data_IF_557390404464
#
_entry.id   IF_557390404464
#
_cell.length_a   1.000
_cell.length_b   1.000
_cell.length_c   1.000
_cell.angle_alpha   90.00
_cell.angle_beta   90.00
_cell.angle_gamma   90.00
#
_symmetry.space_group_name_H-M   'P 1'
#
loop_
_entity.id
_entity.type
_entity.pdbx_description
1 polymer ?
#
# COMPACT_ATOMS: atom_id res chain seq x y z
N UNK A 1 38.49 -78.77 37.34
CA UNK A 1 39.29 -78.05 37.38
C UNK A 1 38.46 -76.99 35.96
N UNK A 2 37.56 -76.35 35.80
CA UNK A 2 37.50 -75.51 34.19
C UNK A 2 37.87 -73.92 34.89
N UNK A 3 38.69 -73.63 34.01
CA UNK A 3 39.15 -72.08 34.52
C UNK A 3 38.20 -71.53 33.55
N UNK A 4 37.88 -70.22 33.84
CA UNK A 4 36.49 -69.09 33.26
C UNK A 4 37.91 -68.05 33.18
N UNK A 5 37.78 -67.77 31.76
CA UNK A 5 38.42 -67.09 31.43
C UNK A 5 37.43 -65.65 31.09
N UNK A 6 37.88 -64.56 31.78
CA UNK A 6 37.13 -63.41 31.69
C UNK A 6 37.91 -62.75 30.39
N UNK A 7 37.16 -62.50 29.40
CA UNK A 7 37.63 -61.47 28.32
C UNK A 7 37.40 -60.17 28.82
N UNK A 8 38.39 -59.73 28.86
CA UNK A 8 38.33 -58.06 29.30
C UNK A 8 37.94 -57.06 28.50
N UNK A 9 36.60 -56.48 28.25
CA UNK A 9 36.14 -55.50 27.66
C UNK A 9 36.73 -54.27 27.19
N UNK A 10 37.80 -53.97 26.31
CA UNK A 10 37.71 -52.37 25.77
C UNK A 10 36.94 -51.79 25.59
N UNK A 11 36.36 -51.01 26.76
CA UNK A 11 35.63 -49.58 26.18
C UNK A 11 36.14 -48.94 25.43
N UNK A 12 35.86 -48.38 24.43
CA UNK A 12 36.56 -47.62 23.60
C UNK A 12 36.05 -46.14 23.66
N UNK A 13 36.63 -45.37 24.62
CA UNK A 13 36.71 -43.85 25.34
C UNK A 13 36.22 -43.30 24.00
N UNK A 14 35.03 -42.76 23.57
CA UNK A 14 35.14 -41.84 22.78
C UNK A 14 35.60 -40.37 22.93
N UNK A 15 36.55 -40.05 22.45
CA UNK A 15 37.28 -38.81 22.31
C UNK A 15 36.71 -37.90 21.94
N UNK A 16 35.51 -37.42 22.67
CA UNK A 16 34.72 -35.75 22.66
C UNK A 16 35.90 -34.95 22.37
N UNK A 17 36.23 -34.44 21.28
CA UNK A 17 37.15 -32.88 21.73
C UNK A 17 36.01 -32.01 21.94
N UNK A 18 36.42 -31.24 23.65
CA UNK A 18 36.08 -30.41 23.87
C UNK A 18 36.21 -28.87 22.42
N UNK A 19 34.91 -28.30 22.50
CA UNK A 19 34.60 -27.11 21.79
C UNK A 19 35.60 -26.34 22.64
N UNK A 20 36.59 -25.63 21.94
CA UNK A 20 37.56 -24.18 22.56
C UNK A 20 36.55 -23.04 22.63
N UNK A 21 36.32 -22.04 23.86
CA UNK A 21 35.76 -21.03 23.66
C UNK A 21 36.26 -20.17 22.43
N UNK A 22 37.80 -19.91 22.00
CA UNK A 22 37.84 -19.38 21.27
C UNK A 22 37.22 -19.92 19.73
N UNK A 23 37.02 -21.03 19.12
CA UNK A 23 36.49 -21.49 18.28
C UNK A 23 34.92 -20.94 17.92
N UNK A 24 34.51 -20.83 19.24
CA UNK A 24 32.89 -20.64 19.19
C UNK A 24 32.98 -19.25 18.91
N UNK A 25 34.14 -18.17 19.63
CA UNK A 25 33.83 -16.99 19.26
C UNK A 25 34.01 -16.53 17.78
N UNK A 26 35.37 -17.48 17.41
CA UNK A 26 35.46 -17.02 16.14
C UNK A 26 34.10 -17.50 15.00
N UNK A 27 33.22 -18.28 15.32
CA UNK A 27 32.05 -18.50 14.62
C UNK A 27 31.28 -18.03 14.99
N UNK A 28 30.71 -17.14 15.93
CA UNK A 28 29.57 -16.39 16.19
C UNK A 28 30.20 -15.09 15.48
N UNK A 29 31.23 -14.91 15.47
CA UNK A 29 31.87 -13.40 14.86
C UNK A 29 31.84 -13.21 13.35
N UNK A 30 32.18 -14.80 12.79
CA UNK A 30 31.99 -14.54 11.25
C UNK A 30 30.28 -14.35 10.70
N UNK A 31 29.56 -15.17 11.50
CA UNK A 31 27.85 -15.13 11.53
C UNK A 31 27.59 -13.64 11.70
N UNK A 32 28.23 -12.71 12.80
CA UNK A 32 27.75 -11.68 12.84
C UNK A 32 28.31 -10.66 11.74
N UNK A 33 29.42 -10.59 11.29
CA UNK A 33 29.86 -9.91 9.79
C UNK A 33 28.93 -10.48 8.47
N UNK A 34 28.79 -11.83 8.29
CA UNK A 34 27.63 -11.93 7.33
C UNK A 34 26.42 -11.58 7.89
N UNK A 35 25.75 -11.66 8.98
CA UNK A 35 24.31 -11.30 9.03
C UNK A 35 24.42 -9.49 8.91
N UNK A 36 25.53 -8.74 9.66
CA UNK A 36 25.19 -7.11 9.24
C UNK A 36 25.80 -7.18 7.76
N UNK A 37 25.97 -7.72 6.52
CA UNK A 37 25.95 -7.57 5.50
C UNK A 37 24.29 -8.00 5.08
N UNK A 38 23.91 -9.35 5.16
CA UNK A 38 22.64 -9.33 4.46
C UNK A 38 21.54 -8.53 5.26
N UNK A 39 20.99 -7.93 6.26
CA UNK A 39 20.32 -7.45 6.95
C UNK A 39 19.75 -6.44 6.10
N UNK A 40 20.86 -5.37 5.80
CA UNK A 40 20.26 -4.35 4.69
C UNK A 40 19.95 -4.86 3.26
N UNK A 41 20.22 -5.93 2.74
CA UNK A 41 20.08 -6.42 1.66
C UNK A 41 18.23 -7.15 1.48
N UNK A 42 18.34 -8.20 2.74
CA UNK A 42 17.04 -8.46 3.02
C UNK A 42 16.11 -7.83 3.05
N UNK A 43 16.35 -6.36 3.95
CA UNK A 43 14.68 -5.39 4.57
C UNK A 43 14.62 -4.70 3.13
N UNK A 44 15.66 -4.32 2.41
CA UNK A 44 15.43 -3.71 0.65
C UNK A 44 14.43 -4.77 0.02
N UNK A 45 15.23 -5.90 -0.82
CA UNK A 45 14.22 -7.22 -1.06
C UNK A 45 12.85 -6.95 -0.32
N UNK A 46 12.49 -7.23 0.57
CA UNK A 46 11.35 -7.49 1.30
C UNK A 46 10.27 -5.98 0.90
N UNK A 47 11.01 -5.15 1.16
CA UNK A 47 10.11 -3.52 1.18
C UNK A 47 9.66 -3.71 -0.56
N UNK A 48 10.82 -3.99 -1.74
CA UNK A 48 10.74 -4.00 -2.94
C UNK A 48 9.46 -5.38 -3.35
N UNK A 49 9.19 -6.40 -2.83
CA UNK A 49 8.23 -7.50 -2.51
C UNK A 49 6.78 -7.17 -2.17
N UNK A 50 6.73 -6.15 -1.15
CA UNK A 50 5.63 -5.63 -0.88
C UNK A 50 5.54 -4.72 -1.79
N UNK A 51 5.94 -3.93 -2.76
CA UNK A 51 5.18 -3.02 -3.45
C UNK A 51 5.16 -3.51 -4.70
N UNK A 52 5.32 -4.82 -4.99
CA UNK A 52 5.35 -5.87 -6.51
C UNK A 52 4.05 -6.00 -5.72
N UNK A 53 3.87 -6.70 -4.59
CA UNK A 53 2.20 -7.06 -4.04
C UNK A 53 0.91 -5.86 -4.07
N UNK A 54 1.84 -4.43 -4.22
CA UNK A 54 0.67 -3.24 -4.25
C UNK A 54 0.02 -3.11 -5.49
N UNK A 55 1.52 -2.78 -6.39
CA UNK A 55 1.21 -3.37 -7.93
C UNK A 55 -0.07 -4.20 -8.26
N UNK A 56 0.23 -5.07 -7.78
CA UNK A 56 -0.47 -6.48 -8.28
C UNK A 56 -1.97 -6.35 -7.61
N UNK A 57 -2.09 -5.60 -6.49
CA UNK A 57 -3.67 -5.29 -5.98
C UNK A 57 -3.92 -4.19 -6.26
N UNK A 58 -3.23 -3.20 -7.15
CA UNK A 58 -3.98 -2.16 -7.99
C UNK A 58 -4.75 -2.38 -9.30
N UNK A 59 -3.61 -3.69 -9.99
CA UNK A 59 -4.31 -4.11 -11.48
C UNK A 59 -5.18 -4.85 -10.90
N UNK A 60 -5.58 -5.82 -9.65
CA UNK A 60 -6.61 -6.01 -9.09
C UNK A 60 -7.80 -5.39 -9.13
N UNK A 61 -7.74 -4.31 -8.58
CA UNK A 61 -8.58 -3.42 -8.25
C UNK A 61 -9.13 -2.65 -9.45
N UNK A 62 -8.32 -2.11 -11.15
CA UNK A 62 -8.52 -1.93 -12.33
C UNK A 62 -9.56 -3.07 -12.31
N UNK A 63 -9.31 -4.52 -12.79
CA UNK A 63 -10.07 -5.18 -13.15
C UNK A 63 -11.42 -5.10 -12.75
N UNK A 64 -11.57 -4.96 -11.29
CA UNK A 64 -12.80 -5.11 -10.63
C UNK A 64 -13.28 -3.70 -11.51
N UNK A 65 -13.15 -2.39 -11.25
CA UNK A 65 -13.63 -1.30 -12.10
C UNK A 65 -14.21 -1.58 -13.80
N UNK A 66 -13.11 -2.13 -13.94
CA UNK A 66 -13.36 -2.97 -15.44
C UNK A 66 -14.66 -3.56 -16.24
N UNK A 67 -15.20 -4.56 -14.42
CA UNK A 67 -16.27 -5.58 -14.85
C UNK A 67 -17.13 -4.50 -14.35
N UNK A 68 -17.16 -3.87 -13.05
CA UNK A 68 -18.35 -3.22 -12.84
C UNK A 68 -18.86 -2.02 -13.92
N UNK A 69 -17.61 -1.28 -15.04
CA UNK A 69 -18.40 -0.12 -15.31
C UNK A 69 -18.96 -1.38 -16.94
N UNK A 70 -18.58 -2.45 -16.97
CA UNK A 70 -19.19 -3.16 -18.32
C UNK A 70 -20.80 -3.46 -18.00
N UNK A 71 -20.71 -3.83 -16.84
CA UNK A 71 -22.35 -3.78 -16.30
C UNK A 71 -23.03 -2.87 -16.16
N UNK A 72 -22.40 -1.71 -15.79
CA UNK A 72 -22.45 -0.06 -15.71
C UNK A 72 -22.98 0.82 -16.77
N UNK A 73 -22.80 0.22 -17.83
CA UNK A 73 -23.30 1.27 -19.07
C UNK A 73 -22.04 1.86 -19.04
N UNK A 74 -21.00 1.06 -19.28
CA UNK A 74 -19.25 2.33 -19.14
C UNK A 74 -19.15 3.36 -17.79
N UNK A 75 -19.65 3.61 -16.50
CA UNK A 75 -19.65 4.21 -15.61
C UNK A 75 -19.43 4.10 -14.58
N UNK A 76 -18.32 4.93 -14.12
CA UNK A 76 -18.27 4.83 -12.86
C UNK A 76 -19.09 4.59 -11.39
N UNK A 77 -18.58 4.05 -10.15
CA UNK A 77 -19.80 3.20 -9.96
C UNK A 77 -19.99 5.33 -8.91
N UNK A 78 -21.34 5.66 -9.15
CA UNK A 78 -21.47 6.79 -8.09
C UNK A 78 -22.10 6.43 -6.49
N UNK A 79 -21.00 6.41 -5.42
CA UNK A 79 -21.95 6.25 -4.03
C UNK A 79 -20.99 7.18 -3.37
N UNK A 80 -21.00 9.02 -3.24
CA UNK A 80 -20.73 10.09 -2.41
C UNK A 80 -20.96 9.62 -1.18
N UNK A 81 -21.92 9.38 -1.15
CA UNK A 81 -22.85 8.85 0.34
C UNK A 81 -22.11 7.93 1.32
N UNK A 82 -21.33 7.20 0.38
CA UNK A 82 -20.33 6.35 1.53
C UNK A 82 -19.54 6.99 2.24
N UNK A 83 -18.82 8.26 1.68
CA UNK A 83 -17.66 9.11 2.40
C UNK A 83 -18.25 9.44 3.79
N UNK A 84 -19.71 10.12 4.16
CA UNK A 84 -19.48 10.27 5.15
C UNK A 84 -20.11 9.36 6.88
N UNK A 85 -20.87 7.80 5.76
CA UNK A 85 -21.31 7.06 6.65
C UNK A 85 -20.72 6.14 7.05
N UNK A 86 -19.88 5.65 6.25
CA UNK A 86 -18.58 4.75 6.75
C UNK A 86 -17.93 4.84 7.89
N UNK A 87 -17.62 3.92 8.36
CA UNK A 87 -16.43 3.97 10.09
C UNK A 87 -14.96 4.67 9.99
N UNK A 88 -15.05 5.86 10.18
CA UNK A 88 -14.02 6.77 10.13
C UNK A 88 -14.49 8.11 9.69
N UNK A 89 -15.59 8.18 9.33
CA UNK A 89 -16.73 9.65 8.52
C UNK A 89 -15.59 10.16 7.28
N UNK A 90 -16.16 11.07 7.04
CA UNK A 90 -15.62 12.06 6.29
C UNK A 90 -14.34 12.65 7.04
N UNK A 91 -12.85 12.73 6.65
CA UNK A 91 -11.42 13.38 7.14
C UNK A 91 -11.44 14.09 6.15
N UNK A 92 -11.49 15.46 5.64
CA UNK A 92 -10.69 15.86 5.14
C UNK A 92 -9.44 16.77 5.62
N UNK A 93 -8.59 16.95 4.86
CA UNK A 93 -7.16 17.46 5.32
C UNK A 93 -8.03 19.04 5.10
N UNK A 94 -6.40 19.53 5.66
CA UNK A 94 -6.70 21.70 5.30
C UNK A 94 -6.53 21.63 3.93
N UNK A 95 -5.55 22.63 3.71
CA UNK A 95 -5.61 23.42 2.24
C UNK A 95 -5.30 22.07 1.12
N UNK A 96 -4.93 21.11 1.59
CA UNK A 96 -4.41 19.72 0.02
C UNK A 96 -4.71 18.64 0.99
N UNK A 97 -5.05 17.20 0.49
CA UNK A 97 -6.24 17.25 -0.18
C UNK A 97 -7.30 17.95 -0.09
N UNK A 98 -7.96 18.93 -0.83
CA UNK A 98 -8.90 19.60 -0.50
C UNK A 98 -10.44 18.56 0.08
N UNK A 99 -10.20 17.07 -0.20
CA UNK A 99 -10.82 16.02 0.15
C UNK A 99 -10.22 15.03 0.59
N UNK A 100 -11.06 13.81 1.51
CA UNK A 100 -10.77 12.89 1.59
C UNK A 100 -10.47 11.65 0.44
N UNK A 101 -9.45 11.53 -0.05
CA UNK A 101 -8.92 10.48 -1.02
C UNK A 101 -8.81 9.18 -0.61
N UNK A 102 -9.63 8.62 0.48
CA UNK A 102 -9.55 7.36 1.10
C UNK A 102 -10.89 6.02 0.48
N UNK A 103 -10.45 5.28 0.08
CA UNK A 103 -10.85 4.27 -1.07
C UNK A 103 -11.49 2.91 -0.72
N UNK A 104 -12.21 3.19 0.95
CA UNK A 104 -13.18 2.44 1.59
C UNK A 104 -14.65 2.34 1.19
N UNK A 105 -14.76 3.36 0.35
CA UNK A 105 -16.23 3.68 -0.34
C UNK A 105 -15.90 2.31 -1.64
N UNK A 106 -15.25 2.92 -2.34
CA UNK A 106 -14.76 1.54 -3.27
C UNK A 106 -14.49 0.22 -2.95
N UNK A 107 -14.09 -0.60 -2.19
CA UNK A 107 -13.81 -1.72 -1.65
C UNK A 107 -14.70 -2.10 -1.34
N UNK A 108 -16.18 -1.27 -0.74
CA UNK A 108 -17.46 -1.71 -0.34
C UNK A 108 -18.45 -2.20 -1.77
N UNK A 109 -18.08 -0.75 -2.35
CA UNK A 109 -18.98 -0.95 -3.84
C UNK A 109 -18.35 -2.01 -4.94
N UNK A 110 -16.99 -2.31 -4.88
CA UNK A 110 -16.76 -3.09 -6.20
C UNK A 110 -16.16 -5.01 -5.08
N UNK A 111 -17.41 -4.53 -4.19
CA UNK A 111 -16.87 -5.96 -3.15
C UNK A 111 -17.60 -7.47 -4.30
N UNK A 112 -18.13 -7.48 -4.96
CA UNK A 112 -19.06 -8.32 -5.47
C UNK A 112 -18.11 -8.87 -7.10
N UNK A 113 -17.08 -7.73 -7.28
CA UNK A 113 -16.15 -7.19 -8.59
C UNK A 113 -14.70 -8.29 -7.94
N UNK A 114 -14.62 -7.59 -6.87
CA UNK A 114 -13.24 -8.17 -6.09
C UNK A 114 -13.26 -9.87 -5.58
N UNK A 115 -12.24 -10.80 -5.76
CA UNK A 115 -12.10 -11.76 -5.28
C UNK A 115 -11.34 -11.66 -3.79
N UNK A 116 -10.72 -11.26 -3.78
CA UNK A 116 -10.35 -10.80 -1.88
C UNK A 116 -10.43 -9.21 -1.49
N UNK A 117 -10.90 -8.98 -0.30
CA UNK A 117 -10.81 -7.60 0.48
C UNK A 117 -9.79 -7.32 0.80
N UNK A 118 -8.32 -8.66 0.75
CA UNK A 118 -7.35 -8.08 0.88
C UNK A 118 -6.21 -7.28 0.24
N UNK A 119 -6.61 -7.12 -1.16
CA UNK A 119 -6.26 -6.41 -2.12
C UNK A 119 -6.22 -4.74 -1.77
N UNK A 120 -7.41 -4.51 -1.01
CA UNK A 120 -7.59 -2.64 -0.87
C UNK A 120 -6.76 -2.23 -0.31
N UNK A 121 -5.62 -3.07 0.74
CA UNK A 121 -4.57 -2.94 1.64
C UNK A 121 -3.28 -3.12 1.54
N UNK A 122 -2.39 -2.03 0.49
CA UNK A 122 -0.68 -2.19 0.46
C UNK A 122 -0.26 -2.71 2.11
N UNK A 123 0.80 -3.63 2.13
CA UNK A 123 1.51 -4.83 2.80
C UNK A 123 2.01 -3.75 3.56
N UNK A 124 2.76 -2.71 2.41
CA UNK A 124 3.63 -1.59 3.40
C UNK A 124 2.83 -1.10 4.22
N UNK A 125 1.77 -0.12 4.01
CA UNK A 125 0.63 0.32 4.83
C UNK A 125 0.71 -0.22 6.44
N UNK A 126 0.56 -1.82 6.49
CA UNK A 126 -0.39 -2.29 7.68
C UNK A 126 0.89 -2.51 8.56
N UNK A 127 2.22 -1.95 7.93
CA UNK A 127 3.27 -2.40 9.54
C UNK A 127 3.75 -0.77 9.40
N UNK A 128 3.33 0.22 8.78
CA UNK A 128 4.25 1.82 8.90
C UNK A 128 2.91 2.31 9.93
N UNK A 129 4.14 3.39 10.69
CA UNK A 129 3.16 4.36 11.58
C UNK A 129 2.24 5.31 10.90
N UNK A 130 2.13 5.25 8.80
CA UNK A 130 1.33 5.85 8.22
C UNK A 130 0.21 5.21 8.13
N UNK A 131 -0.31 4.08 8.76
CA UNK A 131 -1.41 3.58 8.99
C UNK A 131 -2.41 4.22 9.91
N UNK A 132 -1.92 4.66 11.38
CA UNK A 132 -2.29 5.67 12.38
C UNK A 132 -3.07 7.06 11.82
N UNK A 133 -2.25 7.21 10.67
CA UNK A 133 -1.64 8.67 9.91
C UNK A 133 -3.73 9.34 9.64
N UNK A 134 -3.79 10.70 9.63
CA UNK A 134 -5.17 11.01 9.04
C UNK A 134 -5.04 10.50 8.05
N UNK A 135 -6.35 10.16 7.22
CA UNK A 135 -6.97 10.29 6.02
C UNK A 135 -5.88 8.74 5.51
N UNK A 136 -5.32 8.14 6.26
CA UNK A 136 -4.41 7.01 5.24
C UNK A 136 -5.42 5.43 4.96
N UNK A 137 -6.28 5.52 5.56
CA UNK A 137 -7.16 4.09 5.51
C UNK A 137 -8.45 4.27 6.37
N UNK A 138 -9.28 3.42 5.25
CA UNK A 138 -10.94 4.22 5.61
C UNK A 138 -11.75 2.12 5.77
N UNK A 139 -12.64 2.38 6.48
CA UNK A 139 -13.93 1.00 6.58
C UNK A 139 -14.09 0.69 5.19
N UNK A 140 -14.16 -0.63 4.67
CA UNK A 140 -15.24 -1.00 4.10
C UNK A 140 -15.92 -1.86 3.91
N UNK A 141 -17.20 -0.89 5.07
CA UNK A 141 -17.77 -1.85 5.65
C UNK A 141 -18.50 -0.85 7.19
N UNK A 142 -19.60 -0.86 7.78
CA UNK A 142 -20.46 -0.44 8.44
C UNK A 142 -20.04 -0.68 9.60
N UNK A 143 -19.14 -1.55 10.16
CA UNK A 143 -19.16 -1.70 11.11
C UNK A 143 -16.91 -1.58 11.72
N UNK A 144 -17.28 -1.82 12.90
CA UNK A 144 -15.90 -1.18 13.64
C UNK A 144 -14.81 -2.20 13.13
N UNK A 145 -15.45 -3.40 13.14
CA UNK A 145 -14.37 -4.56 12.17
C UNK A 145 -14.27 -4.43 11.00
N UNK A 146 -14.82 -4.15 10.10
CA UNK A 146 -14.79 -4.21 9.18
C UNK A 146 -13.00 -4.00 7.98
N UNK A 147 -13.11 -4.81 7.19
CA UNK A 147 -11.75 -4.53 6.70
C UNK A 147 -10.88 -3.41 5.74
N UNK A 148 -10.21 -2.69 5.96
CA UNK A 148 -9.38 -1.53 6.18
C UNK A 148 -9.34 -1.63 4.68
N UNK A 149 -9.65 -0.27 3.76
CA UNK A 149 -8.95 0.36 2.68
C UNK A 149 -7.32 1.15 3.38
N UNK A 150 -6.35 0.84 2.31
CA UNK A 150 -4.90 1.84 2.47
C UNK A 150 -4.47 2.35 1.14
N UNK A 151 -5.48 2.62 0.26
CA UNK A 151 -5.12 3.45 -0.90
C UNK A 151 -5.72 4.28 -1.06
N UNK A 152 -5.36 5.35 -1.53
CA UNK A 152 -6.18 7.11 -1.95
C UNK A 152 -6.27 6.75 -3.19
N UNK A 153 -7.92 7.18 -3.41
CA UNK A 153 -8.46 7.03 -4.78
C UNK A 153 -8.96 8.64 -5.01
N UNK A 154 -9.10 8.52 -6.63
CA UNK A 154 -9.35 10.26 -7.07
C UNK A 154 -9.75 11.26 -5.89
N UNK A 155 -8.83 12.12 -6.58
CA UNK A 155 -9.00 13.30 -5.42
C UNK A 155 -10.07 13.86 -5.37
N UNK A 156 -10.88 13.81 -4.55
CA UNK A 156 -12.12 14.09 -4.74
C UNK A 156 -12.50 15.69 -3.76
N UNK A 157 -13.42 16.17 -4.19
CA UNK A 157 -13.63 17.87 -3.40
C UNK A 157 -14.43 17.82 -2.31
N UNK A 158 -15.42 18.58 -1.41
CA UNK A 158 -16.19 18.39 -0.64
C UNK A 158 -17.42 18.56 -1.45
N UNK A 159 -18.37 18.16 -0.71
CA UNK A 159 -20.04 18.27 -1.38
C UNK A 159 -20.25 20.12 -1.35
N UNK A 160 -19.55 20.87 -0.61
CA UNK A 160 -20.21 22.14 -0.07
C UNK A 160 -19.18 23.31 -0.93
N UNK A 161 -18.02 22.94 -1.38
CA UNK A 161 -16.95 23.69 -2.07
C UNK A 161 -17.83 23.77 -3.73
N UNK A 162 -17.37 25.35 -4.04
CA UNK A 162 -18.37 25.72 -5.44
C UNK A 162 -17.15 25.34 -7.00
N UNK A 163 -16.35 24.44 -6.30
CA UNK A 163 -15.38 23.94 -7.51
C UNK A 163 -15.43 22.33 -7.54
N UNK A 164 -15.79 21.41 -8.58
CA UNK A 164 -16.22 20.05 -8.56
C UNK A 164 -14.91 19.06 -8.97
N UNK A 165 -13.59 18.79 -8.30
CA UNK A 165 -12.89 17.60 -9.09
C UNK A 165 -13.68 16.72 -8.60
N UNK A 166 -14.44 16.16 -8.41
CA UNK A 166 -15.67 14.86 -8.47
C UNK A 166 -15.87 14.63 -9.81
N UNK A 167 -14.79 14.40 -11.19
CA UNK A 167 -15.16 13.89 -12.49
C UNK A 167 -15.25 12.70 -12.53
N UNK A 168 -15.56 11.41 -11.66
CA UNK A 168 -15.57 10.27 -12.11
C UNK A 168 -17.34 10.33 -12.21
N UNK A 169 -17.65 9.90 -11.02
CA UNK A 169 -18.76 9.58 -10.54
C UNK A 169 -20.08 9.97 -11.69
N UNK A 170 -20.55 8.51 -11.76
CA UNK A 170 -21.45 8.01 -12.74
C UNK A 170 -21.39 8.62 -14.55
N UNK A 171 -19.93 9.08 -14.92
CA UNK A 171 -19.72 9.16 -15.72
C UNK A 171 -18.51 8.05 -16.62
N UNK A 172 -18.91 8.04 -17.67
CA UNK A 172 -17.75 7.03 -18.60
C UNK A 172 -16.44 7.97 -18.90
N UNK A 173 -15.13 7.11 -19.11
CA UNK A 173 -14.10 7.55 -19.10
C UNK A 173 -13.88 8.85 -19.73
N UNK A 174 -14.68 8.90 -20.95
CA UNK A 174 -14.69 9.76 -22.13
C UNK A 174 -14.92 11.35 -21.64
N UNK A 175 -15.95 11.53 -20.87
CA UNK A 175 -16.62 12.22 -19.80
C UNK A 175 -15.79 12.86 -18.89
N UNK A 176 -15.79 11.77 -18.17
CA UNK A 176 -14.47 11.69 -17.11
C UNK A 176 -13.05 12.85 -17.71
N UNK A 177 -12.72 12.05 -18.29
CA UNK A 177 -11.35 13.38 -19.10
C UNK A 177 -11.66 14.20 -19.74
N UNK A 178 -13.07 14.49 -20.63
CA UNK A 178 -13.75 16.16 -21.00
C UNK A 178 -13.94 16.94 -19.64
N UNK A 179 -14.00 16.46 -18.70
CA UNK A 179 -14.47 17.19 -17.90
C UNK A 179 -13.22 17.97 -16.82
N UNK A 180 -12.13 16.85 -16.70
CA UNK A 180 -10.83 17.56 -16.35
C UNK A 180 -10.27 18.44 -17.08
N UNK A 181 -10.39 18.53 -18.48
CA UNK A 181 -9.86 19.22 -19.46
C UNK A 181 -10.83 20.44 -19.32
N UNK A 182 -11.66 20.62 -19.05
CA UNK A 182 -12.91 21.49 -18.93
C UNK A 182 -12.57 22.82 -17.68
N UNK A 183 -12.29 21.86 -16.53
CA UNK A 183 -11.75 22.49 -14.90
C UNK A 183 -10.40 23.05 -14.70
N UNK A 184 -9.67 22.22 -15.74
CA UNK A 184 -8.36 23.10 -15.84
C UNK A 184 -7.30 23.34 -14.44
N UNK A 185 -7.84 22.36 -13.68
CA UNK A 185 -6.84 22.80 -11.91
C UNK A 185 -5.47 22.59 -12.26
N UNK A 186 -4.82 23.84 -11.56
CA UNK A 186 -3.54 24.40 -11.63
C UNK A 186 -2.55 23.41 -10.92
N UNK A 187 -3.64 22.42 -10.23
CA UNK A 187 -2.26 21.24 -9.42
C UNK A 187 -1.76 20.21 -9.83
N UNK A 188 -3.19 19.68 -10.91
CA UNK A 188 -2.82 18.85 -11.62
C UNK A 188 -2.61 18.84 -13.21
N UNK A 189 -3.24 19.55 -13.87
CA UNK A 189 -2.65 20.18 -15.29
C UNK A 189 -4.14 19.23 -16.36
N UNK A 190 -3.80 19.90 -17.46
CA UNK A 190 -4.67 19.61 -18.64
C UNK A 190 -4.11 17.81 -18.80
N UNK A 191 -5.29 16.87 -18.88
CA UNK A 191 -4.60 15.90 -19.26
C UNK A 191 -4.82 15.56 -20.89
N UNK A 192 -3.85 14.87 -21.34
CA UNK A 192 -3.73 14.95 -22.80
C UNK A 192 -4.54 13.52 -23.16
N UNK A 193 -5.06 12.45 -22.56
CA UNK A 193 -5.35 11.35 -21.94
C UNK A 193 -5.66 10.43 -21.02
N UNK A 194 -5.94 9.15 -20.90
CA UNK A 194 -6.35 8.59 -20.16
C UNK A 194 -4.67 7.80 -18.63
N UNK A 195 -4.03 8.01 -19.88
CA UNK A 195 -2.84 7.83 -19.39
C UNK A 195 -1.82 8.55 -18.34
N UNK A 196 -2.85 10.06 -18.25
CA UNK A 196 -2.28 10.89 -16.84
C UNK A 196 -3.16 11.39 -16.10
N UNK A 197 -4.18 10.34 -15.95
CA UNK A 197 -5.58 10.37 -14.96
C UNK A 197 -4.80 9.17 -13.90
N UNK A 198 -4.54 10.36 -12.60
CA UNK A 198 -4.26 8.90 -11.30
C UNK A 198 -5.99 8.75 -11.24
N UNK A 199 -6.05 7.23 -10.67
CA UNK A 199 -7.23 6.45 -10.08
C UNK A 199 -6.84 6.23 -9.15
N UNK A 200 -5.93 5.47 -8.76
CA UNK A 200 -5.29 5.32 -7.16
C UNK A 200 -3.84 5.26 -7.29
N UNK A 201 -3.75 5.71 -6.15
CA UNK A 201 -2.42 5.55 -5.17
C UNK A 201 -2.01 5.24 -4.00
N UNK A 202 -1.08 4.99 -3.59
CA UNK A 202 -0.67 4.71 -2.24
C UNK A 202 -0.67 5.74 -1.65
N UNK A 203 -0.72 5.46 -0.06
CA UNK A 203 -0.75 6.71 0.51
C UNK A 203 0.88 7.70 0.61
N UNK A 204 0.56 8.77 0.66
CA UNK A 204 1.74 9.83 0.68
C UNK A 204 1.32 11.05 0.74
N UNK A 205 2.48 11.73 1.59
CA UNK A 205 2.48 12.76 1.64
C UNK A 205 3.56 13.73 1.31
N UNK A 206 3.44 15.00 0.87
CA UNK A 206 4.31 15.75 0.16
C UNK A 206 4.89 16.58 1.12
N UNK A 207 6.22 16.93 0.56
CA UNK A 207 6.47 17.96 1.73
C UNK A 207 6.64 18.93 1.24
N UNK A 208 6.20 19.42 0.16
CA UNK A 208 5.50 20.83 -0.27
C UNK A 208 4.12 21.45 0.61
N UNK A 209 3.65 20.69 1.54
CA UNK A 209 2.28 20.93 2.07
C UNK A 209 2.94 21.83 4.06
N UNK A 210 2.79 22.69 3.88
CA UNK A 210 3.48 23.44 4.91
C UNK A 210 2.81 23.08 6.92
N UNK A 211 1.35 22.62 5.97
CA UNK A 211 0.91 22.44 7.12
C UNK A 211 0.44 21.27 7.85
N UNK A 212 1.62 20.71 7.03
CA UNK A 212 1.01 18.96 7.32
C UNK A 212 2.41 18.49 8.54
N UNK A 213 1.53 17.93 9.73
CA UNK A 213 2.50 17.45 11.00
C UNK A 213 4.11 17.31 10.50
N UNK A 214 4.96 17.63 10.70
CA UNK A 214 6.26 17.02 10.58
C UNK A 214 6.58 15.42 10.96
N UNK A 215 5.75 14.87 11.38
CA UNK A 215 5.71 13.12 11.42
C UNK A 215 5.50 12.79 9.84
N UNK A 216 4.78 13.25 9.41
CA UNK A 216 4.15 12.79 8.73
C UNK A 216 4.48 13.49 6.54
N UNK A 217 4.78 14.48 7.10
CA UNK A 217 5.87 15.62 6.13
C UNK A 217 6.15 14.87 5.39
N UNK A 218 6.63 14.52 3.86
CA UNK A 218 7.36 14.17 2.73
C UNK A 218 7.57 12.45 2.97
N UNK A 219 6.07 11.53 3.58
CA UNK A 219 6.37 10.19 4.37
C UNK A 219 5.37 9.71 2.76
N UNK A 220 5.84 9.12 2.68
CA UNK A 220 5.02 7.47 1.73
C UNK A 220 5.92 6.31 1.95
N UNK A 221 4.35 5.35 1.97
CA UNK A 221 4.49 4.19 1.79
C UNK A 221 5.16 3.20 1.36
N UNK A 222 5.59 3.65 0.31
CA UNK A 222 7.38 3.21 -0.42
C UNK A 222 8.08 4.25 -0.44
N UNK A 223 9.56 4.02 0.30
CA UNK A 223 10.72 5.22 0.03
C UNK A 223 10.58 5.71 -1.06
N UNK A 224 11.06 7.28 -1.47
CA UNK A 224 11.06 8.04 -2.63
C UNK A 224 10.44 8.40 -3.67
N UNK A 225 8.81 7.35 -3.59
CA UNK A 225 7.51 7.48 -4.58
C UNK A 225 6.84 6.96 -4.30
N UNK A 226 5.29 6.76 -4.73
CA UNK A 226 4.39 5.54 -5.01
C UNK A 226 4.36 4.81 -6.45
N UNK A 227 3.54 4.04 -5.78
CA UNK A 227 2.86 3.13 -7.15
C UNK A 227 1.11 4.20 -7.43
N UNK A 228 0.84 4.08 -8.98
CA UNK A 228 -0.15 5.19 -9.35
C UNK A 228 -0.99 3.75 -10.42
N UNK A 229 -1.69 3.93 -9.92
CA UNK A 229 -2.40 3.59 -11.00
C UNK A 229 -3.55 3.96 -12.04
N UNK A 230 -3.21 4.19 -13.32
CA UNK A 230 -3.97 5.48 -14.44
C UNK A 230 -4.99 4.87 -14.38
N UNK A 231 -6.02 5.67 -15.69
CA UNK A 231 -7.49 5.67 -15.59
C UNK A 231 -7.56 4.37 -17.11
N UNK A 232 -6.20 4.34 -17.30
CA UNK A 232 -6.30 3.00 -18.94
C UNK A 232 -5.74 2.05 -18.33
N UNK A 233 -5.35 1.68 -16.94
CA UNK A 233 -5.34 0.68 -16.40
C UNK A 233 -3.76 0.05 -16.17
N UNK A 234 -2.86 0.98 -16.49
CA UNK A 234 -0.96 0.87 -16.13
C UNK A 234 -1.38 1.53 -14.97
N UNK A 235 -0.31 0.45 -14.22
CA UNK A 235 0.12 0.37 -12.79
C UNK A 235 1.46 0.69 -12.62
N UNK A 236 2.17 1.92 -12.75
CA UNK A 236 3.90 2.08 -12.11
C UNK A 236 4.06 2.17 -10.63
N UNK A 237 5.41 2.18 -11.02
CA UNK A 237 5.95 2.93 -9.13
C UNK A 237 6.90 4.44 -10.12
N UNK A 238 6.32 5.55 -9.57
CA UNK A 238 7.03 6.82 -9.91
C UNK A 238 8.02 7.37 -8.79
N UNK A 239 9.13 7.63 -8.76
CA UNK A 239 10.00 8.29 -8.11
C UNK A 239 9.20 9.76 -7.61
N UNK A 240 9.17 10.20 -6.73
CA UNK A 240 8.49 11.36 -6.41
C UNK A 240 9.35 12.40 -5.35
N UNK A 241 9.73 13.65 -6.53
CA UNK A 241 10.70 14.33 -5.08
C UNK A 241 10.06 15.18 -4.06
N UNK A 242 8.75 15.06 -4.02
CA UNK A 242 8.15 15.82 -2.71
C UNK A 242 7.98 14.71 -1.70
N UNK A 243 8.72 13.33 -1.79
CA UNK A 243 8.80 12.49 -1.12
C UNK A 243 10.38 12.25 -0.24
N UNK A 244 10.62 11.88 0.80
CA UNK A 244 11.78 11.75 1.32
C UNK A 244 11.84 10.07 1.45
#
# INVERSE_FOLDING_TARGET
MRSIHVSKIKLLRNIHRGFTLIELLVVIAIIAILAGLLLPALTSAKKKGHRIVCVSNMRQIDMAFRMYRSDHEERFPDRRDLKSILPGGYRPWGHWPRSDPRSGWAGLVLSNYTFSQKIWMCPSVQKSPLRKAVSSVQHMGFTTNAPLSGYWMWRFDRKDESIPLDNFWGKTENQAIQHLRKEANPFIGIPEGPTDVEVMVDVYYPNTIDDLDDEIRGRAVHPLGRNRLMLDGHVEYLKDKRTR
#
